data_IF_023459935553
#
_entry.id   IF_023459935553
#
_cell.length_a   1.000
_cell.length_b   1.000
_cell.length_c   1.000
_cell.angle_alpha   90.00
_cell.angle_beta   90.00
_cell.angle_gamma   90.00
#
_symmetry.space_group_name_H-M   'P 1'
#
loop_
_entity.id
_entity.type
_entity.pdbx_description
1 polymer ?
#
# COMPACT_ATOMS: atom_id res chain seq x y z
N UNK A 1 -66.01 11.85 -20.54
CA UNK A 1 -65.83 11.76 -19.92
C UNK A 1 -63.78 12.19 -19.99
N UNK A 2 -63.65 13.62 -20.01
CA UNK A 2 -62.14 13.96 -19.95
C UNK A 2 -61.53 13.75 -18.93
N UNK A 3 -60.33 12.89 -18.62
CA UNK A 3 -59.49 12.81 -17.48
C UNK A 3 -58.83 14.20 -17.55
N UNK A 4 -58.78 14.91 -16.15
CA UNK A 4 -57.72 15.94 -16.50
C UNK A 4 -56.87 15.52 -15.93
N UNK A 5 -55.91 15.77 -17.02
CA UNK A 5 -54.26 15.41 -16.68
C UNK A 5 -53.67 16.15 -15.66
N UNK A 6 -53.27 15.92 -14.61
CA UNK A 6 -52.75 16.45 -13.54
C UNK A 6 -51.32 16.44 -14.26
N UNK A 7 -50.83 18.05 -14.61
CA UNK A 7 -49.52 18.24 -14.68
C UNK A 7 -48.81 18.51 -13.44
N UNK A 8 -47.48 18.14 -13.75
CA UNK A 8 -46.16 18.68 -12.78
C UNK A 8 -46.23 20.24 -12.48
N UNK A 9 -45.94 20.70 -11.24
CA UNK A 9 -45.98 22.23 -11.11
C UNK A 9 -44.52 22.27 -10.90
N UNK A 10 -44.64 23.96 -11.48
CA UNK A 10 -42.96 24.64 -11.63
C UNK A 10 -42.33 23.99 -10.18
N UNK A 11 -42.81 24.53 -9.01
CA UNK A 11 -42.62 24.61 -7.36
C UNK A 11 -42.03 23.00 -7.56
N UNK A 12 -43.10 22.01 -7.59
CA UNK A 12 -42.45 20.51 -7.20
C UNK A 12 -41.06 20.66 -8.28
N UNK A 13 -40.54 20.55 -9.24
CA UNK A 13 -40.03 20.36 -9.97
C UNK A 13 -38.53 21.60 -9.45
N UNK A 14 -39.09 22.60 -9.02
CA UNK A 14 -37.73 23.41 -8.07
C UNK A 14 -37.40 22.60 -6.97
N UNK A 15 -38.39 22.20 -6.27
CA UNK A 15 -37.55 21.38 -5.16
C UNK A 15 -36.59 20.40 -5.40
N UNK A 16 -37.09 19.64 -5.88
CA UNK A 16 -36.73 17.86 -6.81
C UNK A 16 -35.10 18.48 -7.02
N UNK A 17 -34.99 19.69 -7.86
CA UNK A 17 -33.51 20.55 -8.35
C UNK A 17 -32.55 20.60 -7.31
N UNK A 18 -33.47 21.78 -6.17
CA UNK A 18 -32.78 21.82 -4.80
C UNK A 18 -32.36 20.46 -4.41
N UNK A 19 -33.46 19.74 -3.87
CA UNK A 19 -33.06 18.35 -3.31
C UNK A 19 -31.62 17.64 -3.04
N UNK A 20 -32.24 17.34 -4.65
CA UNK A 20 -30.79 16.79 -5.96
C UNK A 20 -29.61 17.31 -5.54
N UNK A 21 -29.48 18.58 -5.56
CA UNK A 21 -28.05 19.50 -5.61
C UNK A 21 -27.69 19.67 -4.38
N UNK A 22 -28.21 19.23 -3.36
CA UNK A 22 -28.15 19.08 -1.60
C UNK A 22 -27.58 17.87 -1.90
N UNK A 23 -27.96 16.69 -2.18
CA UNK A 23 -27.55 15.18 -1.95
C UNK A 23 -26.27 15.10 -2.65
N UNK A 24 -26.08 16.01 -3.98
CA UNK A 24 -25.01 15.38 -5.10
C UNK A 24 -23.62 15.87 -3.96
N UNK A 25 -23.90 17.20 -3.64
CA UNK A 25 -22.34 17.71 -2.88
C UNK A 25 -22.40 16.61 -1.62
N UNK A 26 -23.12 16.11 -1.21
CA UNK A 26 -23.16 15.40 0.10
C UNK A 26 -22.56 14.19 0.22
N UNK A 27 -22.60 13.55 -1.10
CA UNK A 27 -22.87 12.46 -1.66
C UNK A 27 -20.93 11.88 -2.30
N UNK A 28 -20.01 12.99 -1.69
CA UNK A 28 -18.95 12.20 -1.57
C UNK A 28 -18.19 11.86 -0.32
N UNK A 29 -18.59 10.44 -0.05
CA UNK A 29 -17.68 10.18 0.97
C UNK A 29 -16.01 9.50 0.78
N UNK A 30 -15.59 9.56 1.23
CA UNK A 30 -13.76 9.73 1.69
C UNK A 30 -14.14 8.31 1.29
N UNK A 31 -13.39 7.59 0.58
CA UNK A 31 -12.60 6.41 0.70
C UNK A 31 -11.57 5.92 0.61
N UNK A 32 -10.34 7.38 0.92
CA UNK A 32 -8.93 6.88 0.74
C UNK A 32 -7.95 6.30 1.60
N UNK A 33 -8.20 6.37 3.53
CA UNK A 33 -7.70 5.75 4.38
C UNK A 33 -8.12 4.27 4.41
N UNK A 34 -8.98 3.34 3.80
CA UNK A 34 -8.38 2.01 4.10
C UNK A 34 -7.67 1.96 3.03
N UNK A 35 -7.62 2.28 1.41
CA UNK A 35 -6.88 1.83 0.46
C UNK A 35 -5.02 2.21 0.81
N UNK A 36 -4.91 2.86 1.53
CA UNK A 36 -3.79 3.68 2.33
C UNK A 36 -3.45 2.65 3.49
N UNK A 37 -4.21 1.93 4.18
CA UNK A 37 -3.78 1.29 5.11
C UNK A 37 -3.58 -0.44 4.35
N UNK A 38 -4.63 -0.66 3.27
CA UNK A 38 -4.15 -2.28 2.62
C UNK A 38 -2.76 -2.19 1.77
N UNK A 39 -2.41 -0.88 0.88
CA UNK A 39 -1.16 -0.63 0.73
C UNK A 39 -0.20 -0.98 1.69
N UNK A 40 -0.04 -0.03 2.80
CA UNK A 40 1.06 -0.46 3.81
C UNK A 40 1.03 -1.75 4.53
N UNK A 41 -0.29 -2.64 4.38
CA UNK A 41 0.05 -3.91 5.15
C UNK A 41 0.54 -4.71 4.14
N UNK A 42 0.55 -4.25 3.21
CA UNK A 42 0.71 -5.22 1.88
C UNK A 42 2.22 -4.99 1.70
N UNK A 43 2.84 -3.61 1.47
CA UNK A 43 4.13 -3.39 1.87
C UNK A 43 4.79 -3.80 3.21
N UNK A 44 4.38 -4.00 4.27
CA UNK A 44 5.22 -4.99 5.49
C UNK A 44 4.98 -6.26 5.32
N UNK A 45 4.15 -7.42 4.74
CA UNK A 45 4.18 -8.28 4.36
C UNK A 45 5.39 -8.78 3.75
N UNK A 46 4.97 -7.53 2.46
CA UNK A 46 6.31 -7.94 1.67
C UNK A 46 7.54 -7.95 2.36
N UNK A 47 8.05 -6.65 2.73
CA UNK A 47 9.46 -6.53 3.95
C UNK A 47 9.55 -7.66 4.79
N UNK A 48 8.64 -8.24 5.64
CA UNK A 48 8.55 -9.10 6.67
C UNK A 48 9.01 -10.33 5.65
N UNK A 49 8.56 -10.76 4.68
CA UNK A 49 9.49 -12.34 3.93
C UNK A 49 10.54 -12.16 3.51
N UNK A 50 11.06 -10.37 2.86
CA UNK A 50 12.18 -10.38 3.05
C UNK A 50 13.15 -10.54 3.53
N UNK A 51 13.03 -9.76 4.43
CA UNK A 51 13.17 -10.13 6.43
C UNK A 51 13.59 -11.54 6.52
N UNK A 52 13.13 -12.45 6.62
CA UNK A 52 13.15 -14.04 6.97
C UNK A 52 13.94 -14.39 5.92
N UNK A 53 14.02 -14.19 4.87
CA UNK A 53 14.61 -14.85 3.83
C UNK A 53 16.50 -14.18 4.24
N UNK A 54 16.18 -12.87 4.09
CA UNK A 54 17.33 -12.32 4.80
C UNK A 54 18.35 -12.62 5.94
N UNK A 55 17.68 -13.54 6.79
CA UNK A 55 17.55 -14.00 8.02
C UNK A 55 18.07 -15.35 7.73
N UNK A 56 17.84 -16.62 6.93
CA UNK A 56 17.88 -17.77 6.52
C UNK A 56 19.05 -16.93 6.00
N UNK A 57 19.65 -16.75 4.84
CA UNK A 57 20.92 -16.48 4.17
C UNK A 57 21.58 -15.96 4.77
N UNK A 58 21.74 -15.33 6.03
CA UNK A 58 23.20 -14.49 7.03
C UNK A 58 23.35 -16.06 7.71
N UNK A 59 21.97 -16.85 8.36
CA UNK A 59 21.92 -17.99 8.83
C UNK A 59 23.05 -19.33 8.54
N UNK A 60 22.77 -19.68 6.82
CA UNK A 60 23.39 -20.49 6.00
C UNK A 60 24.92 -20.23 5.68
N UNK A 61 25.34 -18.32 5.67
CA UNK A 61 26.77 -17.89 5.19
C UNK A 61 26.57 -16.57 6.13
N UNK A 62 27.53 -16.69 7.49
CA UNK A 62 27.51 -15.33 7.81
C UNK A 62 28.54 -14.28 7.15
N UNK A 63 28.68 -13.25 7.35
CA UNK A 63 28.52 -12.01 6.73
C UNK A 63 28.47 -11.93 4.66
N UNK A 64 27.54 -12.99 4.53
CA UNK A 64 27.06 -12.68 2.92
C UNK A 64 26.63 -11.69 2.73
N UNK A 65 27.18 -11.11 1.76
CA UNK A 65 26.61 -9.29 1.01
C UNK A 65 25.58 -10.20 -0.05
N UNK A 66 24.28 -9.24 -0.23
CA UNK A 66 23.41 -9.98 -1.30
C UNK A 66 22.55 -8.29 -1.50
N UNK A 67 22.58 -7.63 -2.35
CA UNK A 67 21.84 -6.67 -2.74
C UNK A 67 20.72 -6.24 -4.18
N UNK A 68 20.65 -8.02 -4.34
CA UNK A 68 19.18 -8.57 -4.91
C UNK A 68 18.55 -9.33 -4.34
N UNK A 69 17.13 -8.83 -4.57
CA UNK A 69 16.15 -9.88 -4.04
C UNK A 69 15.95 -11.38 -4.57
N UNK A 70 16.82 -11.58 -5.98
CA UNK A 70 17.01 -12.98 -6.57
C UNK A 70 18.02 -13.70 -5.40
N UNK A 71 19.10 -12.82 -5.42
CA UNK A 71 20.24 -13.07 -4.41
C UNK A 71 20.15 -13.71 -3.01
N UNK A 72 18.52 -13.28 -2.53
CA UNK A 72 18.25 -13.72 -1.10
C UNK A 72 17.31 -14.90 -1.69
N UNK A 73 17.23 -15.76 -2.82
CA UNK A 73 16.24 -16.88 -2.66
C UNK A 73 14.75 -16.49 -3.31
N UNK A 74 14.39 -14.96 -3.47
CA UNK A 74 13.09 -14.86 -4.05
C UNK A 74 12.98 -14.71 -5.06
N UNK A 75 12.18 -15.25 -5.82
CA UNK A 75 11.54 -14.57 -7.39
C UNK A 75 10.79 -13.41 -7.54
N UNK A 76 11.21 -12.65 -7.96
CA UNK A 76 10.64 -11.42 -8.67
C UNK A 76 8.64 -11.53 -8.74
N UNK A 77 8.56 -12.71 -9.26
CA UNK A 77 6.79 -12.51 -9.30
C UNK A 77 6.14 -13.03 -8.07
N UNK A 78 6.98 -13.62 -6.78
CA UNK A 78 6.78 -13.62 -5.42
C UNK A 78 6.31 -12.26 -4.32
N UNK A 79 7.11 -11.24 -5.02
CA UNK A 79 6.76 -9.76 -4.67
C UNK A 79 6.00 -8.98 -5.85
N UNK A 80 4.80 -9.94 -6.81
CA UNK A 80 4.22 -8.42 -7.36
C UNK A 80 2.81 -9.26 -6.60
N UNK A 81 2.33 -7.80 -6.31
CA UNK A 81 1.38 -7.78 -5.35
C UNK A 81 0.28 -7.08 -6.15
N UNK A 82 -1.09 -6.45 -5.09
CA UNK A 82 -1.63 -5.66 -6.21
C UNK A 82 -1.66 -4.41 -6.13
N UNK A 83 -0.57 -3.30 -5.30
CA UNK A 83 -0.15 -2.45 -5.27
C UNK A 83 1.25 -2.33 -5.78
N UNK A 84 1.72 -3.05 -5.50
CA UNK A 84 3.33 -2.80 -5.12
C UNK A 84 4.04 -3.98 -6.49
N UNK A 85 4.75 -3.90 -7.45
CA UNK A 85 5.39 -4.77 -7.69
C UNK A 85 7.58 -5.53 -7.15
N UNK A 86 7.78 -6.07 -7.99
CA UNK A 86 9.07 -6.67 -7.50
C UNK A 86 10.33 -5.11 -7.74
N UNK A 87 9.97 -4.34 -8.58
CA UNK A 87 10.69 -2.92 -8.69
C UNK A 87 10.32 -2.16 -7.62
N UNK A 88 9.62 -1.98 -6.87
CA UNK A 88 9.21 -0.99 -5.72
C UNK A 88 9.97 -1.44 -4.80
N UNK A 89 10.98 -2.54 -4.32
CA UNK A 89 11.40 -3.02 -3.53
C UNK A 89 13.03 -3.32 -3.75
N UNK A 90 13.42 -2.46 -2.75
CA UNK A 90 15.15 -2.64 -2.52
C UNK A 90 15.39 -3.58 -1.59
N UNK A 91 17.27 -4.05 -1.53
CA UNK A 91 17.46 -5.21 -0.28
C UNK A 91 19.09 -5.33 -0.16
N UNK A 92 19.27 -4.89 0.72
CA UNK A 92 20.71 -4.72 1.13
C UNK A 92 20.92 -5.51 2.20
N UNK A 93 21.66 -6.82 2.30
CA UNK A 93 21.78 -7.26 3.64
C UNK A 93 23.12 -7.16 2.97
N UNK A 94 23.76 -6.95 4.46
CA UNK A 94 25.39 -6.81 4.83
C UNK A 94 25.73 -7.17 5.98
N UNK A 95 27.20 -7.72 6.39
CA UNK A 95 27.65 -8.46 8.06
C UNK A 95 26.68 -8.03 9.04
N UNK A 96 25.90 -8.41 9.29
CA UNK A 96 24.99 -8.02 10.67
C UNK A 96 24.05 -7.52 10.52
N UNK A 97 23.32 -6.84 9.42
CA UNK A 97 22.46 -6.11 8.93
C UNK A 97 21.74 -6.77 7.91
N UNK A 98 20.44 -6.21 7.58
CA UNK A 98 19.33 -6.31 6.82
C UNK A 98 18.63 -5.03 6.05
N UNK A 99 18.61 -4.21 5.11
CA UNK A 99 18.07 -3.37 5.06
C UNK A 99 16.77 -3.47 3.64
N UNK A 100 15.61 -3.68 4.04
CA UNK A 100 15.21 -3.64 2.80
C UNK A 100 13.97 -2.55 3.08
N UNK A 101 13.56 -2.14 1.41
CA UNK A 101 12.78 -0.57 1.26
C UNK A 101 11.88 -1.07 0.11
N UNK A 102 10.62 -0.39 0.38
CA UNK A 102 9.13 -0.70 -0.28
C UNK A 102 9.43 0.64 -0.81
N UNK A 103 9.97 1.40 -2.09
CA UNK A 103 9.34 2.43 -3.06
C UNK A 103 8.25 2.15 -3.53
N UNK A 104 6.98 3.08 -2.75
CA UNK A 104 5.58 2.98 -3.28
C UNK A 104 5.67 4.68 -4.38
N UNK A 105 4.98 4.68 -5.27
CA UNK A 105 4.56 6.20 -6.07
C UNK A 105 3.97 6.99 -4.84
N UNK A 106 4.93 7.47 -3.48
CA UNK A 106 4.55 8.22 -2.46
C UNK A 106 4.24 9.78 -3.21
N UNK A 107 2.45 9.98 -3.83
CA UNK A 107 2.53 11.01 -4.32
C UNK A 107 1.87 11.87 -3.40
N UNK A 108 2.39 11.22 -2.04
CA UNK A 108 1.80 12.23 -0.86
C UNK A 108 3.20 12.44 0.29
N UNK A 109 4.17 13.17 0.56
CA UNK A 109 4.75 13.16 1.50
C UNK A 109 3.91 12.54 2.94
N UNK A 110 4.88 11.41 3.11
CA UNK A 110 6.05 11.18 4.31
C UNK A 110 6.60 10.07 3.05
N UNK A 111 7.86 9.24 3.76
CA UNK A 111 9.33 8.54 3.38
C UNK A 111 8.67 7.10 2.54
N UNK A 112 9.28 6.45 1.79
CA UNK A 112 9.59 5.05 1.77
C UNK A 112 9.58 4.27 3.11
N UNK A 113 8.68 3.68 3.14
CA UNK A 113 8.42 2.46 4.19
C UNK A 113 9.81 1.37 3.74
N UNK A 114 10.58 1.35 4.98
CA UNK A 114 11.69 1.04 5.29
C UNK A 114 12.04 -0.20 6.15
N UNK A 115 11.85 -1.22 6.49
CA UNK A 115 12.58 -1.89 7.08
C UNK A 115 14.16 -2.84 7.36
N UNK A 116 14.75 -2.04 8.66
CA UNK A 116 15.75 -2.41 9.60
C UNK A 116 16.15 -3.25 10.33
N UNK A 117 16.76 -4.07 9.79
CA UNK A 117 16.82 -5.41 10.99
C UNK A 117 18.27 -5.59 10.81
N UNK A 118 18.66 -5.93 12.21
CA UNK A 118 19.82 -6.18 13.05
C UNK A 118 19.90 -7.85 12.94
N UNK A 119 20.75 -8.37 12.18
CA UNK A 119 20.53 -10.29 12.21
C UNK A 119 21.58 -10.63 13.04
N UNK A 120 22.69 -9.90 14.13
CA UNK A 120 23.26 -10.10 14.85
C UNK A 120 22.12 -10.63 16.42
N UNK A 121 21.22 -9.40 16.87
CA UNK A 121 20.54 -8.83 17.68
C UNK A 121 19.31 -9.92 17.40
N UNK A 122 18.80 -9.60 16.11
CA UNK A 122 17.61 -10.26 16.03
C UNK A 122 15.94 -9.18 15.72
N UNK A 123 16.85 -8.25 16.06
CA UNK A 123 15.84 -6.93 16.11
C UNK A 123 15.28 -5.95 15.01
N UNK A 124 14.11 -5.90 14.56
CA UNK A 124 13.69 -5.04 13.27
C UNK A 124 12.82 -3.82 13.59
N UNK A 125 12.58 -2.94 12.78
CA UNK A 125 12.27 -1.98 13.17
C UNK A 125 11.78 -1.15 11.42
N UNK A 126 10.44 -0.58 11.82
CA UNK A 126 10.08 -0.29 10.49
C UNK A 126 9.71 1.06 10.73
N UNK A 127 10.49 1.71 9.68
CA UNK A 127 10.11 3.08 9.55
C UNK A 127 9.25 3.44 8.60
N UNK A 128 8.19 4.74 8.74
CA UNK A 128 7.34 4.47 8.06
C UNK A 128 7.58 6.06 7.43
#
# INVERSE_FOLDING_TARGET
MVAKKKGFTLIELLIVVVIVGILALAAIPLISSNTEEARSSEARAALGALKDRARVVYQRTPAATVNTITGLGISTTELTGTYFTSTNYTVALGSGSFTGTCTGVYSASPPDLTVTANMISGSASFNR
#
